data_IF_417397449713
#
_entry.id   IF_417397449713
#
_cell.length_a   1.000
_cell.length_b   1.000
_cell.length_c   1.000
_cell.angle_alpha   90.00
_cell.angle_beta   90.00
_cell.angle_gamma   90.00
#
_symmetry.space_group_name_H-M   'P 1'
#
loop_
_entity.id
_entity.type
_entity.pdbx_description
1 polymer ?
#
# COMPACT_ATOMS: atom_id res chain seq x y z
N UNK A 1 -31.52 6.25 6.01
CA UNK A 1 -31.08 5.14 6.42
C UNK A 1 -31.72 3.93 7.36
N UNK A 2 -31.26 2.45 6.51
CA UNK A 2 -31.96 1.30 7.62
C UNK A 2 -30.88 0.75 8.61
N UNK A 3 -31.65 0.67 9.79
CA UNK A 3 -30.87 0.08 10.86
C UNK A 3 -30.80 -1.62 10.83
N UNK A 4 -29.67 -2.31 10.24
CA UNK A 4 -28.97 -3.36 10.56
C UNK A 4 -28.75 -4.21 11.51
N UNK A 5 -29.45 -5.48 11.87
CA UNK A 5 -28.83 -6.00 13.38
C UNK A 5 -28.53 -7.27 13.39
N UNK A 6 -28.93 -7.74 12.15
CA UNK A 6 -28.35 -9.31 11.94
C UNK A 6 -27.36 -9.58 11.26
N UNK A 7 -26.35 -10.31 11.56
CA UNK A 7 -24.96 -10.44 10.71
C UNK A 7 -25.13 -11.17 9.50
N UNK A 8 -26.64 -12.07 9.60
CA UNK A 8 -26.76 -12.46 8.23
C UNK A 8 -27.29 -11.61 6.86
N UNK A 9 -27.61 -10.36 7.39
CA UNK A 9 -28.07 -9.61 6.02
C UNK A 9 -27.03 -9.44 4.96
N UNK A 10 -27.47 -9.13 4.09
CA UNK A 10 -26.66 -9.62 2.74
C UNK A 10 -25.36 -8.15 2.73
N UNK A 11 -26.01 -7.39 3.42
CA UNK A 11 -24.71 -5.70 2.90
C UNK A 11 -23.74 -6.16 4.34
N UNK A 12 -23.69 -6.72 4.88
CA UNK A 12 -22.66 -7.43 6.30
C UNK A 12 -21.85 -8.71 5.57
N UNK A 13 -22.96 -9.46 4.95
CA UNK A 13 -21.81 -10.61 4.59
C UNK A 13 -20.69 -9.82 3.22
N UNK A 14 -21.40 -9.22 2.48
CA UNK A 14 -20.84 -8.75 1.50
C UNK A 14 -19.48 -7.84 1.75
N UNK A 15 -19.71 -7.10 2.92
CA UNK A 15 -18.44 -6.15 3.38
C UNK A 15 -17.69 -7.26 3.94
N UNK A 16 -17.91 -8.11 4.81
CA UNK A 16 -17.03 -8.95 5.77
C UNK A 16 -16.39 -9.57 4.68
N UNK A 17 -16.91 -10.01 3.35
CA UNK A 17 -16.24 -10.71 2.73
C UNK A 17 -14.77 -9.62 1.88
N UNK A 18 -14.79 -8.88 2.26
CA UNK A 18 -13.76 -7.94 1.28
C UNK A 18 -12.37 -7.68 2.36
N UNK A 19 -12.49 -8.47 3.25
CA UNK A 19 -11.17 -8.93 4.02
C UNK A 19 -10.42 -9.90 3.28
N UNK A 20 -11.00 -10.86 2.48
CA UNK A 20 -10.15 -11.69 1.71
C UNK A 20 -9.89 -11.01 0.33
N UNK A 21 -8.73 -11.59 0.26
CA UNK A 21 -8.37 -10.97 -1.12
C UNK A 21 -9.70 -11.21 -2.51
N UNK A 22 -9.88 -12.77 -2.39
CA UNK A 22 -11.01 -13.14 -3.32
C UNK A 22 -12.27 -12.60 -3.34
N UNK A 23 -12.57 -12.16 -2.00
CA UNK A 23 -13.67 -11.29 -2.08
C UNK A 23 -13.72 -9.78 -2.35
N UNK A 24 -12.53 -9.30 -2.38
CA UNK A 24 -12.34 -8.00 -3.01
C UNK A 24 -12.34 -8.27 -4.76
N UNK A 25 -11.13 -9.00 -5.12
CA UNK A 25 -11.38 -9.38 -6.60
C UNK A 25 -13.13 -9.79 -7.25
N UNK A 26 -13.67 -10.57 -6.57
CA UNK A 26 -14.87 -10.68 -7.02
C UNK A 26 -15.63 -9.51 -6.75
N UNK A 27 -15.91 -8.92 -5.53
CA UNK A 27 -17.17 -7.16 -5.57
C UNK A 27 -16.31 -6.40 -6.03
N UNK A 28 -15.32 -6.82 -7.11
CA UNK A 28 -14.43 -5.46 -7.29
C UNK A 28 -14.80 -3.75 -5.91
N UNK A 29 -14.15 -4.50 -5.21
CA UNK A 29 -14.33 -3.67 -3.84
C UNK A 29 -13.44 -3.55 -2.50
N UNK A 30 -12.51 -3.09 -1.85
CA UNK A 30 -12.29 -2.66 -0.38
C UNK A 30 -12.83 -1.96 0.73
N UNK A 31 -12.58 -2.42 1.75
CA UNK A 31 -13.05 -2.04 2.76
C UNK A 31 -12.14 -0.84 3.40
N UNK A 32 -12.35 0.51 3.91
CA UNK A 32 -11.52 0.87 4.52
C UNK A 32 -12.13 1.49 5.96
N UNK A 33 -11.80 1.53 7.11
CA UNK A 33 -12.34 1.71 8.07
C UNK A 33 -11.77 3.08 9.08
N UNK A 34 -13.11 3.34 10.00
CA UNK A 34 -12.64 4.42 10.60
C UNK A 34 -12.46 6.18 9.54
N UNK A 35 -13.31 7.11 10.28
CA UNK A 35 -13.26 8.77 10.00
C UNK A 35 -12.54 8.96 9.26
N UNK A 36 -11.09 9.12 9.69
CA UNK A 36 -9.69 9.46 8.76
C UNK A 36 -9.77 8.90 8.00
N UNK A 37 -9.45 7.71 7.92
CA UNK A 37 -9.43 6.94 6.21
C UNK A 37 -10.58 7.27 5.48
N UNK A 38 -11.53 7.10 5.73
CA UNK A 38 -12.78 7.38 5.22
C UNK A 38 -13.00 8.42 4.07
N UNK A 39 -12.72 9.79 4.64
CA UNK A 39 -12.62 11.05 4.25
C UNK A 39 -11.35 11.08 3.65
N UNK A 40 -10.01 10.62 4.18
CA UNK A 40 -9.50 10.36 2.85
C UNK A 40 -9.37 10.08 2.15
N UNK A 41 -9.63 9.03 1.50
CA UNK A 41 -10.37 7.94 0.36
C UNK A 41 -11.64 8.98 -0.25
N UNK A 42 -12.30 9.41 0.34
CA UNK A 42 -13.23 10.27 -0.42
C UNK A 42 -12.41 11.86 -1.32
N UNK A 43 -11.61 12.46 -0.26
CA UNK A 43 -10.56 13.50 -1.01
C UNK A 43 -9.95 13.17 -2.27
N UNK A 44 -9.53 12.02 -2.27
CA UNK A 44 -8.33 11.67 -3.34
C UNK A 44 -9.23 11.27 -4.87
N UNK A 45 -11.27 10.89 -4.60
CA UNK A 45 -11.49 10.61 -5.47
C UNK A 45 -12.28 9.39 -5.64
N UNK A 46 -11.75 8.43 -4.25
CA UNK A 46 -12.41 7.27 -4.46
C UNK A 46 -13.89 7.23 -4.27
N UNK A 47 -14.71 6.24 -5.19
CA UNK A 47 -16.11 6.61 -5.12
C UNK A 47 -16.73 5.13 -4.24
N UNK A 48 -17.38 5.39 -3.39
CA UNK A 48 -17.69 4.98 -1.93
C UNK A 48 -19.40 4.10 -2.51
N UNK A 49 -19.29 3.25 -2.16
CA UNK A 49 -20.71 2.19 -2.77
C UNK A 49 -21.33 1.70 -0.72
N UNK A 50 -20.83 1.33 0.00
CA UNK A 50 -22.02 1.33 1.24
C UNK A 50 -21.32 1.30 2.15
N UNK A 51 -21.72 1.86 2.95
CA UNK A 51 -21.56 2.18 4.68
C UNK A 51 -22.15 1.70 6.09
N UNK A 52 -21.28 1.09 6.85
CA UNK A 52 -22.15 1.06 8.02
C UNK A 52 -21.32 1.70 9.40
N UNK A 53 -22.50 2.28 10.47
CA UNK A 53 -21.99 2.92 11.73
C UNK A 53 -23.01 2.57 12.72
N UNK A 54 -22.20 3.01 13.49
CA UNK A 54 -22.45 3.15 15.07
C UNK A 54 -23.46 4.46 15.34
N UNK A 55 -23.90 4.80 16.43
CA UNK A 55 -25.06 6.00 16.21
C UNK A 55 -23.91 6.90 15.94
N UNK A 56 -22.87 7.26 16.93
CA UNK A 56 -21.90 8.03 17.09
C UNK A 56 -21.14 8.92 16.02
N UNK A 57 -21.44 7.82 14.68
CA UNK A 57 -20.91 8.28 13.24
C UNK A 57 -22.23 8.25 12.24
N UNK A 58 -23.30 8.65 12.77
CA UNK A 58 -23.99 9.23 11.77
C UNK A 58 -24.37 9.96 11.01
N UNK A 59 -23.64 10.97 11.58
CA UNK A 59 -22.80 12.20 10.76
C UNK A 59 -22.23 12.12 9.81
N UNK A 60 -21.29 11.12 9.73
CA UNK A 60 -20.40 10.25 8.35
C UNK A 60 -21.14 9.67 7.57
N UNK A 61 -22.13 8.59 8.17
CA UNK A 61 -22.50 7.94 7.38
C UNK A 61 -23.72 8.98 6.25
N UNK A 62 -24.73 10.12 7.23
CA UNK A 62 -25.01 10.90 6.22
C UNK A 62 -24.44 11.35 4.92
N UNK A 63 -23.31 11.92 5.47
CA UNK A 63 -22.46 12.05 4.11
C UNK A 63 -21.83 11.63 3.35
N UNK A 64 -21.47 10.38 3.11
CA UNK A 64 -21.16 9.26 2.56
C UNK A 64 -22.72 9.04 1.36
N UNK A 65 -23.93 9.07 2.68
CA UNK A 65 -25.19 9.33 1.65
C UNK A 65 -25.31 9.99 0.23
N UNK A 66 -25.10 11.66 1.02
CA UNK A 66 -25.19 12.71 -0.12
C UNK A 66 -23.33 11.97 -1.53
N UNK A 67 -23.06 11.51 -0.67
CA UNK A 67 -22.04 10.97 -1.68
C UNK A 67 -22.35 10.06 -2.79
N UNK A 68 -23.01 9.61 -2.75
CA UNK A 68 -23.88 8.15 -3.52
C UNK A 68 -23.92 6.88 -2.41
N UNK A 69 -23.51 6.57 -1.69
CA UNK A 69 -23.48 5.42 -0.58
C UNK A 69 -24.51 5.13 -0.40
N UNK A 70 -24.55 4.03 -0.42
CA UNK A 70 -25.89 3.49 0.31
C UNK A 70 -25.67 2.96 2.24
N UNK A 71 -26.12 3.86 2.92
CA UNK A 71 -25.11 3.94 4.66
C UNK A 71 -26.37 3.13 5.31
N UNK A 72 -25.80 2.69 6.45
CA UNK A 72 -26.36 1.90 6.89
C UNK A 72 -26.12 2.34 8.77
N UNK A 73 -26.86 2.20 9.28
CA UNK A 73 -26.67 2.15 11.31
C UNK A 73 -26.68 0.58 11.57
N UNK A 74 -25.95 0.15 12.35
CA UNK A 74 -25.84 -1.23 13.14
C UNK A 74 -25.08 -0.98 14.29
N UNK A 75 -25.23 -2.14 15.35
CA UNK A 75 -24.62 -2.19 16.83
C UNK A 75 -23.01 -2.68 16.22
N UNK A 76 -22.11 -2.28 17.78
CA UNK A 76 -20.68 -2.52 17.09
C UNK A 76 -20.44 -3.72 17.37
N UNK A 77 -20.86 -5.03 17.47
CA UNK A 77 -21.05 -6.25 17.34
C UNK A 77 -20.79 -6.59 15.72
N UNK A 78 -21.87 -5.99 14.76
CA UNK A 78 -21.77 -6.38 13.52
C UNK A 78 -20.42 -5.05 12.84
N UNK A 79 -19.83 -4.05 13.19
CA UNK A 79 -18.93 -3.80 12.82
C UNK A 79 -17.39 -4.27 13.28
N UNK A 80 -17.60 -4.84 14.12
CA UNK A 80 -16.72 -6.12 14.65
C UNK A 80 -16.72 -7.35 13.59
N UNK A 81 -17.51 -8.01 13.32
CA UNK A 81 -18.13 -8.66 12.70
C UNK A 81 -17.36 -8.39 11.14
N UNK A 82 -17.37 -7.27 10.11
CA UNK A 82 -16.74 -6.72 9.25
C UNK A 82 -15.31 -6.27 9.47
N UNK A 83 -15.01 -5.52 10.52
CA UNK A 83 -13.90 -5.06 10.85
C UNK A 83 -12.61 -6.39 11.03
N UNK A 84 -11.76 -6.28 10.44
CA UNK A 84 -10.57 -6.84 10.66
C UNK A 84 -9.74 -6.34 11.77
N UNK A 85 -10.25 -5.54 12.72
CA UNK A 85 -9.49 -4.65 14.16
C UNK A 85 -10.75 -5.54 15.24
N UNK A 86 -9.78 -5.47 16.58
CA UNK A 86 -10.77 -5.98 17.88
C UNK A 86 -10.99 -5.32 18.40
N UNK A 87 -10.65 -3.46 18.26
CA UNK A 87 -11.54 -2.17 18.49
C UNK A 87 -12.07 -1.42 17.07
N UNK A 88 -12.69 -1.86 16.44
CA UNK A 88 -13.27 -1.12 15.02
C UNK A 88 -14.03 0.62 15.77
N UNK A 89 -13.51 1.33 14.64
CA UNK A 89 -13.52 2.65 14.83
C UNK A 89 -14.98 3.67 14.31
N UNK A 90 -16.29 2.45 14.99
CA UNK A 90 -17.27 3.03 14.74
C UNK A 90 -17.79 3.35 13.24
N UNK A 91 -17.17 3.26 12.23
CA UNK A 91 -17.32 3.36 11.12
C UNK A 91 -16.25 2.56 9.85
N UNK A 92 -17.42 1.45 8.94
CA UNK A 92 -16.93 1.10 8.29
C UNK A 92 -17.42 1.29 6.47
N UNK A 93 -16.57 1.56 5.27
CA UNK A 93 -17.10 1.89 4.38
C UNK A 93 -16.89 0.92 3.08
N UNK A 94 -17.20 0.47 2.42
CA UNK A 94 -16.94 -0.13 0.86
C UNK A 94 -16.55 1.17 -0.31
N UNK A 95 -15.54 1.12 -0.80
CA UNK A 95 -14.83 1.85 -1.89
C UNK A 95 -14.81 1.10 -3.22
N UNK A 96 -15.21 1.47 -4.48
CA UNK A 96 -14.35 0.85 -5.69
C UNK A 96 -12.86 0.58 -5.39
N UNK A 97 -12.60 -0.44 -5.75
CA UNK A 97 -10.44 -1.07 -6.25
C UNK A 97 -10.48 0.00 -6.94
N UNK A 98 -9.38 0.32 -7.27
CA UNK A 98 -8.56 1.49 -7.57
C UNK A 98 -7.47 -0.03 -8.32
N UNK A 99 -7.43 0.86 -10.04
CA UNK A 99 -7.04 0.06 -10.78
C UNK A 99 -5.43 0.30 -10.47
N UNK A 100 -4.38 -0.84 -10.95
CA UNK A 100 -3.50 -0.48 -10.16
C UNK A 100 -2.37 0.17 -11.99
N UNK A 101 -1.83 0.86 -11.63
CA UNK A 101 -1.20 1.69 -12.40
C UNK A 101 -0.44 1.09 -13.62
N UNK A 102 -0.33 0.99 -15.18
CA UNK A 102 0.46 0.16 -16.29
C UNK A 102 1.46 0.62 -15.81
N UNK A 103 2.67 -0.09 -15.88
CA UNK A 103 4.32 -0.12 -15.85
C UNK A 103 4.29 0.71 -17.41
N UNK A 104 4.01 0.70 -18.58
CA UNK A 104 4.09 1.91 -19.03
C UNK A 104 4.00 3.42 -19.09
N UNK A 105 3.12 3.55 -18.02
CA UNK A 105 2.74 5.14 -17.42
C UNK A 105 3.73 5.23 -16.47
N UNK A 106 4.79 4.44 -15.78
CA UNK A 106 5.64 4.26 -14.28
C UNK A 106 5.86 5.88 -14.27
N UNK A 107 5.76 6.69 -13.09
CA UNK A 107 6.53 7.85 -12.71
C UNK A 107 8.02 7.72 -12.33
N UNK A 108 8.70 8.90 -12.39
CA UNK A 108 10.23 9.27 -12.31
C UNK A 108 10.28 8.14 -11.16
N UNK A 109 10.08 8.57 -9.86
CA UNK A 109 10.77 8.20 -8.79
C UNK A 109 9.64 6.87 -8.36
N UNK A 110 10.18 5.91 -7.98
CA UNK A 110 9.85 4.73 -7.98
C UNK A 110 10.07 3.95 -6.78
N UNK A 111 9.27 3.79 -5.83
CA UNK A 111 9.81 2.60 -4.76
C UNK A 111 9.44 0.56 -5.30
N UNK A 112 10.07 -0.23 -5.53
CA UNK A 112 9.48 -1.58 -5.85
C UNK A 112 9.89 -2.70 -5.08
N UNK A 113 9.24 -3.59 -4.47
CA UNK A 113 9.26 -4.40 -3.46
C UNK A 113 9.26 -5.72 -4.00
N UNK A 114 10.62 -6.40 -3.91
CA UNK A 114 10.22 -7.79 -4.13
C UNK A 114 10.26 -8.77 -3.04
N UNK A 115 9.10 -9.03 -3.06
CA UNK A 115 8.72 -10.23 -2.08
C UNK A 115 8.36 -10.12 -0.41
N UNK A 116 8.22 -8.59 0.03
CA UNK A 116 7.98 -8.07 0.72
C UNK A 116 6.61 -8.71 1.44
N UNK A 117 6.38 -9.36 2.41
CA UNK A 117 5.61 -10.46 2.85
C UNK A 117 4.73 -9.53 4.08
N UNK A 118 5.55 -8.82 5.05
CA UNK A 118 4.73 -8.26 5.88
C UNK A 118 3.98 -7.12 5.44
N UNK A 119 2.30 -7.14 6.03
CA UNK A 119 1.55 -5.92 5.54
C UNK A 119 2.24 -4.75 6.25
N UNK A 120 2.88 -5.02 7.00
CA UNK A 120 2.75 -3.80 7.98
C UNK A 120 4.68 -2.81 7.44
N UNK A 121 5.31 -3.45 6.55
CA UNK A 121 6.27 -3.12 5.91
C UNK A 121 5.94 -2.12 4.87
N UNK A 122 4.74 -3.38 3.94
CA UNK A 122 4.26 -2.84 2.67
C UNK A 122 4.10 -1.64 2.43
N UNK A 123 2.65 -1.33 4.07
CA UNK A 123 2.05 -0.04 4.39
C UNK A 123 2.75 0.99 4.80
N UNK A 124 3.97 0.68 5.76
CA UNK A 124 5.06 1.59 6.06
C UNK A 124 5.72 2.47 4.99
N UNK A 125 6.19 1.83 3.86
CA UNK A 125 7.27 1.70 3.24
C UNK A 125 6.02 3.06 2.05
N UNK A 126 5.03 2.39 1.85
CA UNK A 126 4.04 3.07 0.79
C UNK A 126 4.08 4.51 1.63
N UNK A 127 3.72 4.60 2.94
CA UNK A 127 2.91 5.88 3.57
C UNK A 127 4.92 6.70 3.85
N UNK A 128 5.87 5.73 3.41
CA UNK A 128 7.34 6.64 3.68
C UNK A 128 7.81 7.07 2.09
N UNK A 129 6.88 6.59 1.42
CA UNK A 129 7.45 6.88 -0.21
C UNK A 129 6.40 8.26 -0.46
N UNK A 130 5.07 7.70 -0.23
CA UNK A 130 4.79 9.38 -0.26
C UNK A 130 5.15 10.64 0.60
N UNK A 131 5.58 10.26 1.57
CA UNK A 131 5.97 11.19 3.02
C UNK A 131 7.37 11.88 1.93
N UNK A 132 7.93 10.80 1.61
CA UNK A 132 9.74 11.03 1.06
C UNK A 132 9.49 11.94 -0.57
N UNK A 133 8.30 11.98 -1.15
CA UNK A 133 7.68 12.77 -2.67
C UNK A 133 8.25 11.42 -3.91
N UNK A 134 8.10 10.20 -3.20
CA UNK A 134 8.33 9.47 -4.76
C UNK A 134 6.80 9.56 -5.11
N UNK A 135 6.56 8.78 -6.15
CA UNK A 135 5.82 8.68 -7.05
C UNK A 135 4.67 7.79 -7.50
N UNK A 136 5.58 6.85 -7.06
CA UNK A 136 4.84 5.30 -7.27
C UNK A 136 5.50 4.09 -6.49
N UNK A 137 4.89 3.08 -5.95
CA UNK A 137 5.43 1.94 -5.63
C UNK A 137 4.99 0.49 -6.70
N UNK A 138 5.84 -0.37 -7.14
CA UNK A 138 5.58 -1.05 -7.85
C UNK A 138 5.70 -2.18 -6.99
N UNK A 139 4.82 -3.21 -7.06
CA UNK A 139 4.85 -4.73 -6.26
C UNK A 139 5.47 -5.74 -6.92
N UNK A 140 6.04 -6.61 -6.58
CA UNK A 140 6.75 -7.82 -7.13
C UNK A 140 5.46 -9.08 -6.44
N UNK A 141 5.74 -10.24 -7.52
CA UNK A 141 4.70 -11.55 -7.18
C UNK A 141 5.68 -11.90 -5.44
N UNK A 142 4.31 -12.01 -4.64
CA UNK A 142 4.82 -12.55 -3.06
C UNK A 142 4.94 -11.40 -2.10
N UNK A 143 4.51 -10.19 -2.43
CA UNK A 143 4.19 -8.97 -1.69
C UNK A 143 2.50 -9.39 -0.92
N UNK A 144 2.67 -8.16 0.36
CA UNK A 144 2.02 -8.49 0.70
C UNK A 144 0.07 -8.22 -0.21
N UNK A 145 -0.55 -8.12 -0.21
CA UNK A 145 -1.90 -7.39 -0.74
C UNK A 145 -2.14 -5.72 -0.86
N UNK A 146 -1.78 -5.04 -1.62
CA UNK A 146 -2.07 -3.67 -1.22
C UNK A 146 -3.25 -3.34 -0.75
N UNK A 147 -4.10 -4.22 -1.21
CA UNK A 147 -5.94 -3.56 -0.86
C UNK A 147 -5.88 -4.16 0.33
N UNK A 148 -5.33 -4.80 1.21
CA UNK A 148 -5.66 -5.60 2.09
C UNK A 148 -6.06 -4.63 3.95
N UNK A 149 -6.95 -4.89 4.57
CA UNK A 149 -7.07 -3.83 5.33
C UNK A 149 -6.05 -3.73 6.49
N UNK A 150 -4.81 -4.56 6.43
CA UNK A 150 -3.52 -4.67 7.72
C UNK A 150 -3.00 -3.36 6.81
N UNK A 151 -2.53 -3.75 5.51
CA UNK A 151 -1.74 -2.71 4.50
C UNK A 151 -1.93 -1.06 4.48
N UNK A 152 -3.86 -1.38 4.33
CA UNK A 152 -4.08 0.30 4.47
C UNK A 152 -4.15 1.07 5.57
N UNK A 153 -4.65 0.17 6.86
CA UNK A 153 -4.24 1.02 7.95
C UNK A 153 -2.63 1.15 7.89
N UNK A 154 -1.74 0.23 7.30
CA UNK A 154 -0.11 1.16 8.14
C UNK A 154 0.30 2.18 7.06
N UNK A 155 -0.48 2.51 6.05
CA UNK A 155 -0.24 3.41 5.03
C UNK A 155 -0.94 4.74 5.42
N UNK A 156 -1.98 4.20 5.88
CA UNK A 156 -2.66 5.77 6.54
C UNK A 156 -2.65 6.50 5.32
N UNK A 157 -3.56 6.52 4.31
CA UNK A 157 -4.39 6.83 3.19
C UNK A 157 -2.86 7.30 2.05
N UNK A 158 -1.92 7.06 2.23
CA UNK A 158 -1.22 7.55 1.27
C UNK A 158 -0.95 6.30 0.28
N UNK A 159 -2.21 4.58 0.30
CA UNK A 159 -2.59 3.84 -0.40
C UNK A 159 -3.40 4.77 -1.51
N UNK A 160 -4.33 5.91 -1.45
CA UNK A 160 -4.93 6.32 -1.74
C UNK A 160 -4.36 7.39 -2.95
N UNK A 161 -3.59 8.14 -2.39
CA UNK A 161 -2.34 9.22 -3.59
C UNK A 161 -1.47 8.89 -4.16
N UNK A 162 -1.16 8.49 -3.64
CA UNK A 162 0.27 7.10 -4.41
C UNK A 162 0.18 6.04 -4.94
N UNK A 163 -0.24 6.14 -6.06
CA UNK A 163 -0.38 5.15 -7.20
C UNK A 163 0.58 3.90 -7.04
N UNK A 164 -0.05 2.16 -7.06
CA UNK A 164 0.74 0.97 -7.40
C UNK A 164 0.61 0.65 -8.48
N UNK A 165 1.77 -0.05 -9.16
CA UNK A 165 1.83 -0.79 -10.15
C UNK A 165 1.91 -2.37 -10.00
N UNK A 166 1.67 -3.72 -10.26
CA UNK A 166 1.98 -4.83 -9.95
C UNK A 166 2.70 -5.45 -10.71
N UNK A 167 3.31 -6.83 -11.03
CA UNK A 167 4.12 -7.86 -11.80
C UNK A 167 4.38 -8.62 -11.28
N UNK A 168 4.29 -9.75 -12.03
CA UNK A 168 4.25 -10.89 -11.70
C UNK A 168 5.90 -11.45 -12.16
N UNK A 169 6.63 -10.50 -12.31
CA UNK A 169 7.80 -10.82 -12.98
C UNK A 169 8.81 -9.64 -12.79
N UNK A 170 9.43 -9.19 -11.84
CA UNK A 170 9.70 -8.12 -10.98
C UNK A 170 11.25 -8.16 -12.05
N UNK A 171 12.29 -8.53 -12.06
CA UNK A 171 13.55 -8.43 -13.44
C UNK A 171 12.70 -8.10 -14.49
N UNK A 172 11.84 -8.90 -15.53
CA UNK A 172 11.58 -7.97 -16.53
C UNK A 172 10.98 -6.69 -16.02
N UNK A 173 10.19 -6.48 -15.47
CA UNK A 173 9.68 -4.80 -15.10
C UNK A 173 10.53 -4.29 -14.95
N UNK A 174 11.98 -4.62 -14.44
CA UNK A 174 13.09 -3.55 -14.08
C UNK A 174 13.73 -3.49 -15.44
N UNK A 175 13.90 -4.24 -15.89
CA UNK A 175 14.72 -4.34 -17.30
C UNK A 175 13.90 -3.55 -18.55
N UNK A 176 12.41 -3.18 -18.17
CA UNK A 176 11.57 -2.64 -19.09
C UNK A 176 12.11 -0.75 -18.85
N UNK A 177 11.90 -0.91 -17.62
CA UNK A 177 12.03 0.42 -16.62
C UNK A 177 13.65 1.11 -17.03
N UNK A 178 14.27 0.22 -16.96
CA UNK A 178 15.60 0.75 -17.91
C UNK A 178 16.39 0.93 -19.34
N UNK A 179 15.49 0.07 -20.09
CA UNK A 179 15.19 0.70 -21.23
C UNK A 179 14.28 1.41 -21.68
N UNK A 180 14.03 2.44 -20.78
CA UNK A 180 13.39 3.58 -21.07
C UNK A 180 13.96 4.75 -20.30
N UNK A 181 15.09 4.29 -19.36
CA UNK A 181 15.71 5.23 -18.76
C UNK A 181 15.97 5.87 -17.47
N UNK A 182 15.18 4.64 -16.69
CA UNK A 182 15.24 4.55 -14.89
C UNK A 182 16.37 3.98 -14.64
N UNK A 183 17.05 4.45 -13.94
CA UNK A 183 18.31 3.92 -13.13
C UNK A 183 17.53 2.64 -11.56
N UNK A 184 17.99 1.27 -12.10
CA UNK A 184 17.66 0.37 -11.14
C UNK A 184 18.39 0.50 -9.97
N UNK A 185 18.33 0.66 -8.81
CA UNK A 185 19.09 0.86 -7.16
C UNK A 185 18.24 -0.21 -6.98
N UNK A 186 19.28 -1.46 -6.13
CA UNK A 186 18.61 -2.54 -5.25
C UNK A 186 19.62 -2.55 -3.99
N UNK A 187 18.88 -2.49 -2.89
CA UNK A 187 19.18 -3.07 -1.59
C UNK A 187 19.27 -4.66 -1.53
N UNK A 188 21.06 -4.67 -1.12
CA UNK A 188 21.49 -5.54 -0.91
C UNK A 188 22.83 -5.81 -0.22
N UNK A 189 22.66 -6.48 0.55
CA UNK A 189 23.93 -6.41 1.78
C UNK A 189 25.15 -6.42 1.19
N UNK A 190 25.40 -7.11 -0.01
CA UNK A 190 26.94 -7.14 -1.24
C UNK A 190 27.31 -6.03 -1.95
N UNK A 191 26.41 -5.45 -2.11
CA UNK A 191 26.55 -4.03 -2.18
C UNK A 191 27.17 -2.72 -1.75
N UNK A 192 28.04 -1.65 -2.34
CA UNK A 192 28.48 -0.61 -2.06
C UNK A 192 27.48 -0.06 -1.13
N UNK A 193 28.48 0.68 -0.52
CA UNK A 193 28.05 1.88 0.30
C UNK A 193 26.96 2.90 0.18
N UNK A 194 25.84 2.98 0.39
CA UNK A 194 24.79 3.54 0.01
C UNK A 194 25.09 5.12 -0.05
N UNK A 195 25.68 5.79 0.92
CA UNK A 195 26.41 6.85 1.16
C UNK A 195 27.33 7.56 -0.20
N UNK A 196 28.00 6.64 -0.86
CA UNK A 196 28.85 6.62 -1.92
C UNK A 196 28.14 6.39 -2.83
N UNK A 197 27.30 6.21 -3.11
CA UNK A 197 26.45 5.91 -4.92
C UNK A 197 26.09 7.27 -5.46
N UNK A 198 26.22 7.05 -6.85
CA UNK A 198 26.50 8.09 -8.07
C UNK A 198 25.05 9.02 -8.03
N UNK A 199 24.81 9.73 -8.41
CA UNK A 199 23.38 10.53 -8.35
C UNK A 199 22.64 9.58 -9.51
N UNK A 200 21.43 8.69 -8.91
CA UNK A 200 20.74 8.04 -10.02
C UNK A 200 20.28 8.72 -11.15
N UNK A 201 20.27 10.23 -11.00
CA UNK A 201 19.42 11.15 -11.85
C UNK A 201 17.69 11.53 -11.51
N UNK A 202 17.05 11.69 -12.31
CA UNK A 202 15.60 12.05 -12.49
C UNK A 202 14.85 10.84 -12.61
N UNK A 203 14.66 9.96 -12.80
CA UNK A 203 14.13 8.41 -13.08
C UNK A 203 14.81 7.99 -12.93
N UNK A 204 14.46 6.82 -11.74
CA UNK A 204 15.29 5.90 -10.73
C UNK A 204 14.14 4.51 -10.13
N UNK A 205 14.61 4.05 -9.77
CA UNK A 205 13.57 2.87 -8.88
C UNK A 205 14.42 2.57 -7.73
N UNK A 206 13.79 2.54 -6.52
CA UNK A 206 14.62 1.59 -5.44
C UNK A 206 14.06 0.51 -5.31
N UNK A 207 15.09 -0.60 -5.24
CA UNK A 207 14.16 -2.12 -4.71
C UNK A 207 14.63 -2.22 -3.69
N UNK A 208 13.37 -2.58 -2.71
CA UNK A 208 13.82 -3.58 -1.11
C UNK A 208 13.18 -4.72 -1.17
N UNK A 209 14.26 -5.54 -1.02
CA UNK A 209 13.39 -7.12 -1.13
C UNK A 209 13.41 -7.51 0.39
N UNK A 210 12.83 -8.77 0.27
CA UNK A 210 12.13 -9.62 1.23
C UNK A 210 12.64 -9.40 2.84
N UNK A 211 12.43 -9.82 4.11
CA UNK A 211 12.91 -9.59 5.29
C UNK A 211 14.26 -10.71 5.30
N UNK A 212 13.73 -12.00 5.14
CA UNK A 212 14.44 -13.18 4.75
C UNK A 212 15.29 -13.44 3.94
N UNK A 213 15.07 -12.99 2.46
CA UNK A 213 15.75 -13.76 1.60
C UNK A 213 16.53 -12.44 0.61
N UNK A 214 15.90 -11.04 1.59
CA UNK A 214 16.51 -9.62 0.25
C UNK A 214 16.14 -9.73 -0.83
N UNK A 215 16.52 -9.09 -2.27
CA UNK A 215 16.02 -9.50 -3.49
C UNK A 215 16.54 -10.70 -3.61
N UNK A 216 15.63 -11.26 -4.77
CA UNK A 216 15.97 -12.46 -6.45
C UNK A 216 17.71 -11.94 -6.83
N UNK A 217 17.91 -13.31 -6.86
CA UNK A 217 19.21 -13.59 -7.94
C UNK A 217 18.97 -12.59 -9.09
N UNK A 218 17.78 -12.50 -10.01
CA UNK A 218 17.57 -12.26 -10.84
C UNK A 218 16.98 -10.73 -10.87
N UNK A 219 16.36 -10.30 -9.71
CA UNK A 219 16.31 -9.13 -9.19
C UNK A 219 17.43 -8.11 -9.47
N UNK A 220 18.75 -9.20 -8.71
CA UNK A 220 20.07 -8.40 -8.63
C UNK A 220 20.74 -8.24 -9.79
N UNK A 221 20.23 -9.32 -10.62
CA UNK A 221 21.21 -9.05 -12.07
C UNK A 221 20.19 -7.80 -13.10
N UNK A 222 19.83 -7.71 -12.72
CA UNK A 222 18.79 -6.71 -13.32
C UNK A 222 19.35 -5.03 -12.88
N UNK A 223 19.57 -4.78 -11.68
CA UNK A 223 20.18 -3.57 -11.21
C UNK A 223 20.99 -3.12 -11.33
N UNK A 224 20.64 -1.70 -12.00
CA UNK A 224 22.77 -0.89 -12.18
C UNK A 224 23.01 -0.70 -11.05
N UNK A 225 22.63 -0.59 -10.11
CA UNK A 225 23.79 0.23 -9.10
C UNK A 225 22.97 -1.39 -7.64
N UNK A 226 23.62 -1.66 -7.17
CA UNK A 226 23.71 -2.63 -5.70
C UNK A 226 24.47 -1.81 -4.50
N UNK A 227 23.26 -1.54 -3.69
CA UNK A 227 24.06 -0.65 -2.49
C UNK A 227 23.33 -1.11 -1.20
N UNK A 228 23.87 -0.97 0.23
CA UNK A 228 23.66 -1.35 1.48
C UNK A 228 24.42 -0.07 2.31
N UNK A 229 22.90 0.00 3.33
CA UNK A 229 23.09 0.93 4.41
C UNK A 229 24.08 0.38 5.49
N UNK A 230 25.20 1.10 5.87
CA UNK A 230 26.57 0.61 5.97
C UNK A 230 26.02 0.20 7.96
N UNK A 231 26.30 -1.10 8.58
CA UNK A 231 25.90 -1.15 9.78
C UNK A 231 27.08 -1.13 10.56
N UNK A 232 27.18 0.01 11.53
CA UNK A 232 28.05 0.17 12.47
C UNK A 232 28.25 -0.22 14.26
N UNK A 233 27.19 -1.27 14.60
CA UNK A 233 26.81 -1.67 15.49
C UNK A 233 27.04 -3.96 14.88
N UNK A 234 26.17 -3.73 15.95
CA UNK A 234 26.46 -5.97 15.89
C UNK A 234 24.94 -6.27 15.59
N UNK A 235 23.82 -5.14 15.00
CA UNK A 235 22.84 -5.51 13.80
C UNK A 235 23.15 -5.86 12.52
N UNK A 236 22.79 -7.15 12.21
CA UNK A 236 23.51 -7.69 10.69
C UNK A 236 22.29 -7.08 9.64
N UNK A 237 21.29 -6.12 9.94
CA UNK A 237 20.51 -5.72 8.64
C UNK A 237 19.40 -4.89 9.97
N UNK A 238 18.77 -3.72 9.19
CA UNK A 238 17.30 -3.12 9.37
C UNK A 238 16.35 -4.01 8.69
N UNK A 239 14.73 -3.59 9.60
CA UNK A 239 13.61 -3.99 9.30
C UNK A 239 13.55 -3.38 7.85
N UNK A 240 12.70 -4.12 6.91
CA UNK A 240 12.80 -3.20 5.77
C UNK A 240 12.43 -2.41 4.86
N UNK A 241 11.15 -1.47 6.20
CA UNK A 241 10.52 -0.40 6.08
C UNK A 241 11.64 0.95 6.94
N UNK A 242 12.33 0.88 7.75
CA UNK A 242 13.65 1.54 8.31
C UNK A 242 14.39 1.06 6.81
N UNK A 243 15.13 0.98 6.78
CA UNK A 243 15.95 0.54 5.58
C UNK A 243 15.48 1.75 3.92
N UNK A 244 13.93 1.07 3.88
CA UNK A 244 13.37 1.96 2.56
C UNK A 244 13.21 3.63 2.81
N UNK A 245 12.94 3.71 4.30
CA UNK A 245 12.82 4.78 4.85
C UNK A 245 14.23 5.70 4.59
N UNK A 246 14.99 5.29 4.88
CA UNK A 246 16.26 5.59 5.18
C UNK A 246 17.00 6.29 3.95
N UNK A 247 16.79 5.08 2.87
CA UNK A 247 17.08 5.24 1.79
C UNK A 247 16.50 6.44 0.71
N UNK A 248 15.33 6.38 0.42
CA UNK A 248 13.82 7.34 0.10
C UNK A 248 14.42 8.43 0.63
N UNK A 249 14.18 8.53 1.41
CA UNK A 249 15.03 10.44 2.05
C UNK A 249 16.56 11.00 1.59
N UNK A 250 17.15 9.79 1.16
CA UNK A 250 18.48 10.45 1.03
C UNK A 250 18.65 10.24 -0.63
N UNK A 251 18.10 9.49 -1.22
CA UNK A 251 17.94 9.91 -2.37
C UNK A 251 17.31 11.15 -2.59
N UNK A 252 16.25 11.20 -1.83
CA UNK A 252 15.10 12.41 -2.03
C UNK A 252 15.88 14.43 -1.55
N UNK A 253 17.20 14.16 -0.45
CA UNK A 253 17.61 15.02 -0.04
C UNK A 253 18.20 16.05 -0.91
N UNK A 254 18.50 15.82 -1.86
CA UNK A 254 18.88 17.00 -3.12
C UNK A 254 18.13 17.60 -3.94
N UNK A 255 16.63 16.69 -3.88
CA UNK A 255 15.76 16.85 -5.06
C UNK A 255 14.94 17.56 -4.67
#
# INVERSE_FOLDING_TARGET
MEHITSAKNPVVKAMRGLRDHKGRETAGRFLVEGEVMIREALKCGLTVRDALAEEDCIALAKELEGAGARAYTAPRSLLEAVSDTRTPQGICASFDLPAPLPLRDAPARIVALDGVQDPGNVGTIWRTADAAGFQGLLLGAGCADPLSPKVQRSAMGSGFRLPFMQTGDMPKALAQLHKRGWTVIASDLRGADFYSHPDPGVNFVLVIGSEARGISDATRQAADMLVKLPMRGGAESLNAAVAAGIMMYELMRKR
#
